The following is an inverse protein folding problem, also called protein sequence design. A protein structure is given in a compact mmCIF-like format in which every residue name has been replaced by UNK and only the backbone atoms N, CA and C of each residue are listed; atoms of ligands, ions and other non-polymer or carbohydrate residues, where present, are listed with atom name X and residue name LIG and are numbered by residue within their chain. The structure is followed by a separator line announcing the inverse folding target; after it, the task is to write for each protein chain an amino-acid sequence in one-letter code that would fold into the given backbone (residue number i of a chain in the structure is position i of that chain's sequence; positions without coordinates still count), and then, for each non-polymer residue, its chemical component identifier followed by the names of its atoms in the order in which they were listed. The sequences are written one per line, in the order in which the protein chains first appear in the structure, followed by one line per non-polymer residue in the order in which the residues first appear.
data_IF_701591352252
#
_entry.id   IF_701591352252
#
_cell.length_a   1.000
_cell.length_b   1.000
_cell.length_c   1.000
_cell.angle_alpha   90.00
_cell.angle_beta   90.00
_cell.angle_gamma   90.00
#
_symmetry.space_group_name_H-M   'P 1'
#
loop_
_entity.id
_entity.type
_entity.pdbx_description
1 polymer ?
#
# COMPACT_ATOMS: atom_id res chain seq x y z
N UNK A 1 -6.91 -26.28 6.16
CA UNK A 1 -6.76 -25.13 5.46
C UNK A 1 -7.78 -24.23 6.45
N UNK A 2 -7.83 -22.61 6.62
CA UNK A 2 -8.98 -22.35 7.43
C UNK A 2 -9.30 -21.89 5.78
N UNK A 3 -10.57 -22.06 5.54
CA UNK A 3 -11.56 -21.54 4.57
C UNK A 3 -10.78 -19.77 4.21
N UNK A 4 -10.90 -19.83 3.20
CA UNK A 4 -10.47 -18.84 2.30
C UNK A 4 -11.43 -17.52 2.17
N UNK A 5 -11.95 -16.52 2.99
CA UNK A 5 -13.26 -16.15 3.09
C UNK A 5 -12.76 -14.76 1.99
N UNK A 6 -13.80 -14.88 0.67
CA UNK A 6 -13.90 -14.01 0.00
C UNK A 6 -14.19 -13.05 0.09
N UNK A 7 -13.55 -11.79 0.02
CA UNK A 7 -13.23 -10.01 0.09
C UNK A 7 -15.12 -9.97 0.09
N UNK A 8 -15.93 -9.12 0.51
CA UNK A 8 -17.29 -9.19 0.63
C UNK A 8 -17.60 -7.44 0.14
N UNK A 9 -16.42 -6.61 -0.44
CA UNK A 9 -15.79 -5.84 -1.35
C UNK A 9 -14.41 -5.26 -1.16
N UNK A 10 -14.48 -3.85 -1.15
CA UNK A 10 -13.06 -3.35 -1.19
C UNK A 10 -13.08 -2.09 -0.17
N UNK A 11 -12.22 -1.88 -0.02
CA UNK A 11 -11.91 -0.54 0.75
C UNK A 11 -10.82 -0.02 0.52
N UNK A 12 -10.88 1.19 0.11
CA UNK A 12 -9.69 1.72 -0.25
C UNK A 12 -9.38 2.92 0.70
N UNK A 13 -7.60 2.35 0.99
CA UNK A 13 -7.46 3.33 1.69
C UNK A 13 -5.66 4.36 0.91
N UNK A 14 -6.03 5.67 1.52
CA UNK A 14 -5.35 6.68 0.62
C UNK A 14 -4.71 7.35 1.93
N UNK A 15 -3.38 7.13 1.86
CA UNK A 15 -2.46 8.02 3.00
C UNK A 15 -2.32 8.90 1.97
N UNK A 16 -2.22 9.88 2.94
CA UNK A 16 -2.39 11.76 2.68
C UNK A 16 -1.51 12.71 3.33
N UNK A 17 -0.75 13.18 2.70
CA UNK A 17 0.39 14.57 3.70
C UNK A 17 0.30 15.54 2.70
N UNK A 18 -0.24 16.76 2.28
CA UNK A 18 -0.09 17.88 2.06
C UNK A 18 -0.71 17.69 0.37
N UNK A 19 -1.81 17.10 0.37
CA UNK A 19 -2.30 16.70 -0.69
C UNK A 19 -3.61 17.67 -1.45
N UNK A 20 -4.03 18.92 -0.60
CA UNK A 20 -5.12 19.73 -1.06
C UNK A 20 -5.63 19.81 -2.13
N UNK A 21 -4.43 19.80 -2.92
CA UNK A 21 -5.06 20.36 -4.53
C UNK A 21 -5.35 19.22 -5.30
N UNK A 22 -4.98 17.76 -4.70
CA UNK A 22 -5.09 16.60 -5.33
C UNK A 22 -6.45 15.84 -5.05
N UNK A 23 -6.36 15.76 -3.50
CA UNK A 23 -6.73 14.41 -3.04
C UNK A 23 -8.62 14.46 -3.12
N UNK A 24 -9.20 15.35 -3.54
CA UNK A 24 -10.56 15.60 -3.94
C UNK A 24 -10.62 14.77 -5.11
N UNK A 25 -10.38 15.14 -6.19
CA UNK A 25 -9.74 14.41 -7.49
C UNK A 25 -9.81 12.80 -7.31
N UNK A 26 -8.61 12.12 -6.34
CA UNK A 26 -8.02 11.34 -6.46
C UNK A 26 -9.24 10.34 -5.59
N UNK A 27 -9.86 11.08 -4.34
CA UNK A 27 -11.25 10.08 -3.97
C UNK A 27 -12.22 10.00 -4.82
N UNK A 28 -13.07 11.02 -6.01
CA UNK A 28 -13.57 10.62 -6.55
C UNK A 28 -12.98 9.91 -7.54
N UNK A 29 -12.45 10.19 -8.37
CA UNK A 29 -11.80 8.75 -8.99
C UNK A 29 -11.95 7.34 -8.62
N UNK A 30 -11.72 7.29 -7.24
CA UNK A 30 -11.10 6.49 -6.21
C UNK A 30 -12.90 5.78 -6.40
N UNK A 31 -14.09 6.29 -5.82
CA UNK A 31 -14.86 6.06 -5.94
C UNK A 31 -16.07 5.19 -7.20
N UNK A 32 -15.08 5.60 -8.19
CA UNK A 32 -15.83 5.25 -9.36
C UNK A 32 -14.94 3.68 -9.63
N UNK A 33 -14.03 2.92 -8.98
CA UNK A 33 -13.88 2.09 -8.54
C UNK A 33 -14.82 1.06 -8.37
N UNK A 34 -15.06 -0.12 -9.32
CA UNK A 34 -16.43 -1.31 -8.97
C UNK A 34 -16.04 -1.95 -7.76
N UNK A 35 -16.97 -2.22 -7.01
CA UNK A 35 -16.92 -2.81 -5.89
C UNK A 35 -16.32 -1.74 -4.54
N UNK A 36 -15.41 -0.86 -4.50
CA UNK A 36 -15.19 0.42 -3.84
C UNK A 36 -16.64 0.90 -3.27
N UNK A 37 -17.04 0.74 -1.69
CA UNK A 37 -17.51 0.98 -0.68
C UNK A 37 -17.53 1.86 0.39
N UNK A 38 -15.81 1.70 0.64
CA UNK A 38 -15.70 2.66 1.29
C UNK A 38 -14.17 3.34 0.93
N UNK A 39 -14.03 4.38 0.83
CA UNK A 39 -12.91 5.06 0.97
C UNK A 39 -12.36 6.00 1.76
N UNK A 40 -11.12 5.44 2.94
CA UNK A 40 -10.87 6.10 3.79
C UNK A 40 -9.44 7.16 3.50
N UNK A 41 -9.32 7.86 4.12
CA UNK A 41 -8.78 8.95 3.96
C UNK A 41 -7.47 9.18 5.13
N UNK A 42 -6.46 8.68 5.09
CA UNK A 42 -5.62 9.00 6.50
C UNK A 42 -4.92 10.19 6.55
N UNK A 43 -5.41 11.25 6.75
CA UNK A 43 -4.52 12.87 6.63
C UNK A 43 -3.48 12.65 7.78
N UNK A 44 -1.77 12.34 7.34
CA UNK A 44 -1.09 12.52 8.69
C UNK A 44 -0.17 13.27 8.14
N UNK A 45 -0.68 14.10 9.25
CA UNK A 45 -0.39 15.64 9.80
C UNK A 45 -0.61 16.31 8.82
N UNK A 46 -0.85 16.67 7.73
CA UNK A 46 -0.94 17.67 6.88
C UNK A 46 -0.84 19.54 7.20
N UNK A 47 -0.35 20.29 6.82
CA UNK A 47 -0.35 21.45 7.21
C UNK A 47 -1.71 22.55 6.48
N UNK A 48 -1.78 21.79 5.62
CA UNK A 48 -2.94 22.46 4.52
C UNK A 48 -4.38 21.24 4.91
N UNK A 49 -5.04 22.42 4.01
CA UNK A 49 -6.53 21.67 4.15
C UNK A 49 -6.61 20.13 3.86
N UNK A 50 -5.76 19.08 3.08
CA UNK A 50 -5.76 17.78 2.58
C UNK A 50 -7.20 17.13 3.35
N UNK A 51 -7.43 17.00 4.76
CA UNK A 51 -8.41 16.25 5.72
C UNK A 51 -9.62 16.89 5.53
N UNK A 52 -9.70 18.12 5.30
CA UNK A 52 -11.51 18.89 4.83
C UNK A 52 -11.26 18.60 3.37
N UNK A 53 -10.77 18.92 2.48
CA UNK A 53 -10.96 18.82 1.23
C UNK A 53 -11.17 17.30 1.18
N UNK A 54 -10.74 16.72 1.61
CA UNK A 54 -10.88 14.83 1.49
C UNK A 54 -12.28 14.65 1.78
N UNK A 55 -12.45 14.93 2.96
CA UNK A 55 -14.45 14.97 3.63
C UNK A 55 -15.44 15.24 2.67
N UNK A 56 -14.96 16.90 2.01
CA UNK A 56 -15.74 17.40 1.30
C UNK A 56 -16.26 16.42 0.10
N UNK A 57 -15.38 15.68 -0.71
CA UNK A 57 -15.04 14.54 -1.88
C UNK A 57 -15.59 13.66 -1.15
N UNK A 58 -15.91 13.45 0.10
CA UNK A 58 -17.12 12.38 0.34
C UNK A 58 -16.69 11.21 0.98
N UNK A 59 -14.93 11.48 1.49
CA UNK A 59 -14.16 10.10 2.23
C UNK A 59 -14.48 10.02 3.38
N UNK A 60 -14.29 9.59 4.02
CA UNK A 60 -14.11 8.98 5.37
C UNK A 60 -12.71 9.55 5.97
N UNK A 61 -12.43 10.19 7.18
CA UNK A 61 -10.72 10.82 7.11
C UNK A 61 -10.99 10.78 8.96
N UNK A 62 -9.36 9.65 8.43
CA UNK A 62 -8.80 9.74 10.22
C UNK A 62 -7.73 10.82 10.04
N UNK A 63 -7.70 11.61 10.85
CA UNK A 63 -6.14 12.68 11.01
C UNK A 63 -5.29 12.61 12.18
N UNK A 64 -4.05 12.39 11.76
CA UNK A 64 -2.68 11.98 12.99
C UNK A 64 -2.73 13.14 13.18
N UNK A 65 -2.17 13.79 14.20
CA UNK A 65 -1.80 14.92 15.89
C UNK A 65 -0.83 15.19 14.43
N UNK A 66 0.21 14.35 14.33
CA UNK A 66 1.80 14.85 13.14
C UNK A 66 2.19 13.62 12.50
N UNK A 67 3.03 13.89 11.66
CA UNK A 67 3.26 13.11 10.64
C UNK A 67 3.65 12.27 11.59
N UNK A 68 3.53 10.93 11.40
CA UNK A 68 3.90 9.13 11.50
C UNK A 68 4.73 8.68 10.76
N UNK A 69 4.57 8.88 9.04
CA UNK A 69 5.10 8.01 7.95
C UNK A 69 3.95 7.37 7.01
N UNK A 70 3.93 6.85 6.36
CA UNK A 70 3.30 6.34 4.89
C UNK A 70 3.02 4.99 5.82
N UNK A 71 3.41 4.30 6.02
CA UNK A 71 3.51 2.75 6.78
C UNK A 71 2.36 3.01 7.85
N UNK A 72 2.17 3.59 9.17
CA UNK A 72 1.70 3.90 9.95
C UNK A 72 -0.12 4.60 9.26
N UNK A 73 0.02 5.27 8.23
CA UNK A 73 -1.24 5.96 7.63
C UNK A 73 -1.63 4.77 7.56
N UNK A 74 -1.28 4.20 6.34
CA UNK A 74 -2.06 2.35 6.32
C UNK A 74 -2.39 1.85 6.96
N UNK A 75 -1.48 1.70 7.91
CA UNK A 75 -2.27 0.66 8.79
C UNK A 75 -3.37 1.70 9.67
N UNK A 76 -3.12 2.70 9.92
CA UNK A 76 -4.29 3.32 10.77
C UNK A 76 -5.55 3.20 9.94
N UNK A 77 -5.24 3.68 8.24
CA UNK A 77 -6.89 3.09 7.79
C UNK A 77 -7.12 1.94 7.76
N UNK A 78 -6.44 1.10 7.55
CA UNK A 78 -6.87 -0.60 7.93
C UNK A 78 -7.28 -0.96 8.92
N UNK A 79 -6.88 -0.28 10.06
CA UNK A 79 -7.80 -0.51 11.75
C UNK A 79 -9.04 0.01 11.64
N UNK A 80 -8.94 1.43 10.99
CA UNK A 80 -10.35 2.19 10.82
C UNK A 80 -11.22 1.28 10.47
N UNK A 81 -10.98 0.99 9.25
CA UNK A 81 -12.07 0.06 7.95
C UNK A 81 -12.19 -1.20 9.03
N UNK A 82 -11.47 -2.26 9.52
CA UNK A 82 -11.63 -3.23 10.54
C UNK A 82 -12.44 -2.97 11.58
N UNK A 83 -12.40 -1.92 12.21
CA UNK A 83 -13.42 -1.76 13.44
C UNK A 83 -14.67 -1.13 12.86
N UNK A 84 -14.77 -0.41 11.48
CA UNK A 84 -15.78 -0.56 10.88
C UNK A 84 -16.74 -1.80 10.62
N UNK A 85 -16.08 -2.59 10.10
CA UNK A 85 -16.77 -4.06 9.78
C UNK A 85 -16.94 -4.52 10.90
N UNK A 86 -16.44 -4.36 11.90
CA UNK A 86 -16.82 -5.01 13.64
C UNK A 86 -18.16 -4.18 14.16
N UNK A 87 -18.26 -2.96 13.45
CA UNK A 87 -19.15 -2.56 13.85
C UNK A 87 -20.63 -2.83 13.34
N UNK A 88 -20.57 -2.66 11.82
CA UNK A 88 -21.69 -3.59 11.10
C UNK A 88 -21.81 -5.18 11.22
N UNK A 89 -21.23 -5.44 12.00
CA UNK A 89 -21.83 -7.13 11.95
C UNK A 89 -22.44 -6.93 13.36
N UNK A 90 -23.75 -7.35 13.13
CA UNK A 90 -24.58 -7.50 14.20
C UNK A 90 -24.35 -8.82 15.46
N UNK A 91 -24.68 -8.42 16.73
CA UNK A 91 -24.18 -9.31 17.93
C UNK A 91 -24.53 -11.11 17.17
N UNK A 92 -23.08 -11.22 17.87
CA UNK A 92 -22.65 -12.70 17.45
C UNK A 92 -22.21 -13.25 16.06
N UNK A 93 -22.30 -12.32 14.97
CA UNK A 93 -22.33 -12.46 13.56
C UNK A 93 -20.80 -12.38 12.99
N UNK A 94 -19.78 -12.59 12.54
CA UNK A 94 -18.87 -12.82 11.87
C UNK A 94 -18.92 -11.73 11.00
N UNK A 95 -17.88 -10.62 11.37
CA UNK A 95 -17.60 -9.31 10.21
C UNK A 95 -17.25 -9.90 9.12
N UNK A 96 -18.07 -9.40 7.86
CA UNK A 96 -17.29 -9.58 6.58
C UNK A 96 -16.64 -8.84 6.16
N UNK A 97 -15.08 -8.56 5.60
CA UNK A 97 -13.97 -8.55 5.21
C UNK A 97 -13.97 -7.97 4.07
N UNK A 98 -13.78 -6.82 3.72
CA UNK A 98 -13.56 -6.45 2.44
C UNK A 98 -11.86 -6.11 2.21
N UNK A 99 -11.31 -6.17 0.71
CA UNK A 99 -9.95 -6.41 0.13
C UNK A 99 -9.64 -4.83 0.47
N UNK A 100 -8.65 -4.42 1.10
CA UNK A 100 -7.72 -3.21 1.55
C UNK A 100 -6.75 -2.93 0.14
N UNK A 101 -7.87 -2.08 -0.66
CA UNK A 101 -6.64 -1.14 -1.80
C UNK A 101 -6.35 -0.04 -1.54
N UNK A 102 -5.04 -0.14 -1.37
CA UNK A 102 -4.23 1.30 -0.82
C UNK A 102 -3.54 2.03 -2.38
N UNK A 103 -3.84 3.40 -2.07
CA UNK A 103 -3.69 4.20 -3.10
C UNK A 103 -2.96 5.60 -2.95
N UNK A 104 -1.97 5.48 -3.74
CA UNK A 104 -1.41 6.70 -3.61
C UNK A 104 -2.23 8.12 -3.70
N UNK A 105 -2.54 9.51 -2.49
CA UNK A 105 -2.98 10.45 -2.62
C UNK A 105 -3.08 11.71 -3.66
N UNK A 106 -2.43 11.40 -4.86
CA UNK A 106 -1.75 12.35 -5.58
C UNK A 106 -1.91 11.65 -7.47
N UNK A 107 -2.81 10.48 -7.40
CA UNK A 107 -3.10 9.78 -8.38
C UNK A 107 -4.19 10.69 -9.52
N UNK A 108 -5.05 11.54 -8.41
CA UNK A 108 -5.96 12.58 -9.30
C UNK A 108 -6.94 11.41 -9.94
N UNK A 109 -7.57 11.27 -11.37
CA UNK A 109 -8.29 11.40 -12.08
C UNK A 109 -7.60 9.83 -12.26
N UNK A 110 -6.37 9.39 -12.67
CA UNK A 110 -5.77 7.96 -12.71
C UNK A 110 -5.84 6.91 -11.36
N UNK A 111 -6.26 7.79 -10.26
CA UNK A 111 -6.83 6.45 -9.58
C UNK A 111 -8.01 5.60 -9.30
N UNK A 112 -8.69 5.46 -10.76
CA UNK A 112 -9.95 4.46 -10.97
C UNK A 112 -9.10 3.35 -11.33
N UNK A 113 -8.43 3.75 -12.03
CA UNK A 113 -7.05 2.89 -13.46
C UNK A 113 -6.57 1.42 -11.94
N UNK A 114 -6.45 1.54 -10.84
CA UNK A 114 -5.84 1.01 -9.96
C UNK A 114 -7.29 -0.39 -9.70
N UNK A 115 -8.55 -0.71 -10.35
CA UNK A 115 -9.28 -1.37 -10.44
C UNK A 115 -9.03 -2.62 -10.73
N UNK A 116 -7.83 -3.06 -11.82
CA UNK A 116 -7.53 -4.02 -11.99
C UNK A 116 -7.04 -4.83 -10.67
N UNK A 117 -6.33 -4.25 -10.09
CA UNK A 117 -5.68 -4.77 -9.10
C UNK A 117 -7.06 -5.96 -7.91
N UNK A 118 -8.13 -5.30 -7.75
CA UNK A 118 -8.94 -5.72 -6.65
C UNK A 118 -9.25 -7.07 -7.20
N UNK A 119 -9.63 -7.11 -8.76
CA UNK A 119 -9.99 -8.39 -9.47
C UNK A 119 -9.41 -9.84 -9.18
N UNK A 120 -7.99 -9.96 -9.05
CA UNK A 120 -7.77 -11.04 -8.47
C UNK A 120 -7.79 -11.82 -7.41
N UNK A 121 -7.79 -10.42 -6.24
CA UNK A 121 -7.75 -10.22 -4.50
C UNK A 121 -9.22 -10.82 -4.73
N UNK A 122 -10.47 -10.17 -5.50
CA UNK A 122 -11.76 -10.83 -5.20
C UNK A 122 -12.15 -12.22 -5.65
N UNK A 123 -11.82 -12.56 -6.71
CA UNK A 123 -11.82 -13.87 -7.09
C UNK A 123 -11.13 -14.64 -6.26
N UNK A 124 -10.27 -14.53 -5.00
CA UNK A 124 -9.69 -15.71 -4.59
C UNK A 124 -8.22 -16.29 -5.55
N UNK A 125 -7.82 -15.42 -6.45
CA UNK A 125 -6.80 -15.70 -7.06
C UNK A 125 -5.48 -15.60 -6.72
N UNK A 126 -5.40 -14.26 -6.44
CA UNK A 126 -4.24 -14.00 -5.71
C UNK A 126 -5.08 -13.32 -4.16
N UNK A 127 -3.86 -13.43 -3.47
CA UNK A 127 -3.95 -12.25 -2.05
C UNK A 127 -3.44 -11.37 -1.50
N UNK A 128 -2.36 -10.93 -2.51
CA UNK A 128 -2.33 -9.74 -2.77
C UNK A 128 -1.73 -9.43 -4.31
N UNK A 129 -1.99 -8.03 -4.89
CA UNK A 129 -1.50 -7.55 -6.11
C UNK A 129 -0.76 -6.17 -6.20
N UNK A 130 0.24 -6.32 -6.98
CA UNK A 130 0.90 -5.05 -7.07
C UNK A 130 0.72 -4.14 -8.71
N UNK A 131 0.44 -2.97 -8.14
CA UNK A 131 0.42 -2.56 -9.56
C UNK A 131 2.27 -2.20 -10.13
N UNK A 132 1.83 -2.86 -11.66
CA UNK A 132 3.04 -2.49 -12.71
C UNK A 132 2.38 -0.81 -13.29
N UNK A 133 3.68 -0.45 -13.51
CA UNK A 133 3.38 1.33 -13.64
C UNK A 133 3.91 1.29 -15.05
N UNK A 134 3.10 1.77 -16.41
CA UNK A 134 3.69 2.49 -17.73
C UNK A 134 5.09 2.61 -17.66
N UNK A 135 5.71 2.21 -18.52
CA UNK A 135 7.47 2.99 -18.78
C UNK A 135 7.40 4.39 -18.37
N UNK A 136 7.83 5.35 -17.60
CA UNK A 136 7.79 6.41 -17.62
C UNK A 136 8.48 7.50 -19.48
N UNK A 137 8.33 8.15 -19.62
CA UNK A 137 8.44 8.92 -20.79
C UNK A 137 9.91 9.78 -20.50
N UNK A 138 9.80 10.00 -19.23
CA UNK A 138 11.20 10.43 -18.71
C UNK A 138 12.01 9.90 -17.75
N UNK A 139 13.01 9.50 -18.21
CA UNK A 139 13.87 8.54 -17.24
C UNK A 139 14.02 9.46 -15.97
N UNK A 140 13.49 9.11 -14.82
CA UNK A 140 13.28 9.67 -13.38
C UNK A 140 14.96 9.71 -13.01
N UNK A 141 15.10 11.05 -12.27
CA UNK A 141 16.58 11.48 -11.67
C UNK A 141 17.36 10.39 -10.58
N UNK A 142 17.09 8.94 -10.88
CA UNK A 142 18.00 8.32 -9.90
C UNK A 142 18.07 7.24 -10.54
N UNK A 143 19.49 6.87 -9.85
CA UNK A 143 20.60 5.44 -10.74
C UNK A 143 20.25 3.98 -10.68
N UNK A 144 19.18 3.63 -9.92
CA UNK A 144 17.79 2.66 -10.29
C UNK A 144 18.58 1.89 -8.55
N UNK A 145 19.13 2.65 -7.85
CA UNK A 145 19.98 2.00 -6.79
C UNK A 145 18.85 1.41 -5.83
N UNK A 146 17.97 2.28 -5.25
CA UNK A 146 17.00 1.38 -4.00
C UNK A 146 16.04 0.85 -4.97
N UNK A 147 15.78 0.66 -6.38
CA UNK A 147 14.88 -0.09 -7.06
C UNK A 147 15.72 -1.85 -7.11
N UNK A 148 17.25 -1.56 -7.16
CA UNK A 148 17.94 -2.66 -7.35
C UNK A 148 17.82 -3.42 -5.98
N UNK A 149 18.24 -2.38 -4.89
CA UNK A 149 18.49 -2.95 -3.82
C UNK A 149 17.27 -3.69 -3.36
N UNK A 150 15.87 -3.26 -3.41
CA UNK A 150 14.83 -3.98 -3.31
C UNK A 150 14.41 -4.98 -3.91
N UNK A 151 14.56 -5.16 -5.17
CA UNK A 151 14.93 -6.46 -6.37
C UNK A 151 15.55 -7.22 -5.64
N UNK A 152 16.86 -7.16 -5.63
CA UNK A 152 17.59 -8.20 -5.03
C UNK A 152 17.13 -8.79 -3.86
N UNK A 153 16.78 -7.82 -2.82
CA UNK A 153 16.58 -8.32 -1.32
C UNK A 153 15.12 -9.23 -1.24
N UNK A 154 14.08 -8.76 -2.20
CA UNK A 154 12.69 -9.18 -1.92
C UNK A 154 13.18 -11.22 -3.10
N UNK A 155 13.86 -10.83 -4.11
CA UNK A 155 14.11 -12.24 -4.73
C UNK A 155 15.34 -13.11 -3.42
N UNK A 156 16.26 -12.52 -2.89
CA UNK A 156 17.06 -13.41 -1.88
C UNK A 156 16.70 -13.79 -0.42
N UNK A 157 14.86 -13.19 -0.06
CA UNK A 157 14.59 -13.56 1.09
C UNK A 157 13.10 -14.20 0.90
N UNK A 158 12.46 -13.87 -0.19
CA UNK A 158 11.47 -14.81 -0.66
C UNK A 158 10.94 -15.50 -1.87
N UNK A 159 12.42 -15.44 -2.89
CA UNK A 159 11.86 -15.76 -3.80
C UNK A 159 11.14 -15.34 -5.39
N UNK A 160 11.08 -14.23 -5.01
CA UNK A 160 9.77 -13.10 -5.46
C UNK A 160 10.36 -12.61 -6.30
N UNK A 161 10.43 -13.07 -7.58
CA UNK A 161 10.88 -11.51 -8.98
C UNK A 161 10.17 -10.32 -9.09
N UNK A 162 10.36 -9.41 -8.04
CA UNK A 162 9.75 -8.14 -8.24
C UNK A 162 10.05 -7.03 -9.74
N UNK A 163 8.39 -7.15 -10.45
CA UNK A 163 9.06 -6.10 -11.74
C UNK A 163 9.31 -4.51 -11.21
N UNK A 164 8.01 -4.17 -9.96
CA UNK A 164 8.20 -2.65 -9.89
C UNK A 164 8.21 -2.53 -7.82
N UNK A 165 9.49 -2.89 -7.35
CA UNK A 165 9.20 -3.77 -5.87
C UNK A 165 8.88 -2.16 -4.73
N UNK A 166 8.84 -1.29 -5.95
CA UNK A 166 8.40 -0.05 -4.36
C UNK A 166 7.50 0.80 -5.06
N UNK A 167 6.35 0.02 -5.87
CA UNK A 167 5.00 0.08 -5.96
C UNK A 167 4.11 0.71 -5.20
N UNK A 168 3.34 1.39 -4.66
CA UNK A 168 2.69 2.05 -3.80
C UNK A 168 0.86 1.32 -3.66
N UNK A 169 0.82 1.19 -5.07
CA UNK A 169 -0.90 0.84 -5.25
C UNK A 169 -0.93 -0.76 -4.97
N UNK A 170 -1.37 -1.18 -4.20
CA UNK A 170 -1.24 -2.76 -3.75
C UNK A 170 -2.84 -3.23 -3.23
N UNK A 171 -3.41 -4.35 -3.65
CA UNK A 171 -4.69 -4.68 -3.10
C UNK A 171 -4.11 -6.03 -2.57
N UNK A 172 -4.67 -6.25 -0.92
CA UNK A 172 -4.64 -7.13 -0.18
C UNK A 172 -5.85 -7.67 0.08
N UNK A 173 -5.78 -9.42 0.37
CA UNK A 173 -6.72 -10.19 1.30
C UNK A 173 -6.44 -9.46 2.79
N UNK A 174 -7.67 -9.71 3.46
CA UNK A 174 -7.04 -9.93 5.06
C UNK A 174 -6.26 -10.46 5.73
N UNK A 175 -6.43 -11.76 5.08
CA UNK A 175 -5.06 -12.25 5.07
C UNK A 175 -3.56 -11.87 4.89
N UNK A 176 -3.38 -11.43 3.92
CA UNK A 176 -2.58 -10.89 3.28
C UNK A 176 -2.03 -9.80 3.94
N UNK A 177 -2.56 -8.31 4.49
CA UNK A 177 -2.59 -7.58 5.31
C UNK A 177 -1.80 -7.75 7.10
N UNK A 178 -2.56 -9.28 7.53
CA UNK A 178 -2.26 -9.78 8.65
C UNK A 178 -0.71 -10.23 8.71
N UNK A 179 -0.30 -10.82 7.01
CA UNK A 179 0.71 -11.84 7.25
C UNK A 179 1.68 -10.45 7.50
N UNK A 180 2.03 -9.20 6.43
CA UNK A 180 2.71 -7.82 6.45
C UNK A 180 2.53 -7.69 7.55
N UNK A 181 2.09 -7.60 8.73
CA UNK A 181 2.15 -6.89 10.16
C UNK A 181 3.14 -7.30 11.02
N UNK A 182 4.00 -6.48 11.42
CA UNK A 182 3.96 -4.94 11.25
C UNK A 182 4.48 -4.14 10.07
N UNK A 183 3.78 -3.80 9.90
CA UNK A 183 5.09 -2.74 8.61
C UNK A 183 6.11 -2.25 8.64
N UNK A 184 7.42 -2.75 7.95
CA UNK A 184 8.05 -1.68 8.05
C UNK A 184 8.09 -0.31 7.52
N UNK A 185 8.83 0.30 8.59
CA UNK A 185 8.97 1.92 8.57
C UNK A 185 9.20 2.26 7.05
N UNK A 186 8.87 3.69 7.11
CA UNK A 186 8.77 4.47 5.80
C UNK A 186 9.13 4.15 4.75
N UNK A 187 10.03 4.23 3.68
CA UNK A 187 9.97 3.70 2.39
C UNK A 187 10.83 1.97 2.33
N UNK A 188 10.53 1.51 3.28
CA UNK A 188 10.60 0.29 3.42
C UNK A 188 9.12 -0.75 3.27
N UNK A 189 8.09 -0.27 3.40
CA UNK A 189 6.86 -1.01 3.64
C UNK A 189 6.57 -1.81 2.39
N UNK A 190 6.56 -1.13 1.12
CA UNK A 190 6.48 -2.07 -0.25
C UNK A 190 7.15 -3.54 -0.17
N UNK A 191 8.55 -3.06 -0.10
CA UNK A 191 9.53 -4.59 0.07
C UNK A 191 9.56 -5.16 1.06
N UNK A 192 9.13 -4.78 2.62
CA UNK A 192 8.80 -5.34 3.30
C UNK A 192 7.85 -6.21 3.29
N UNK A 193 6.53 -5.53 3.01
CA UNK A 193 5.38 -6.12 2.85
C UNK A 193 5.57 -7.19 1.62
N UNK A 194 6.07 -7.64 0.69
CA UNK A 194 6.09 -8.16 -0.70
C UNK A 194 6.80 -9.89 -0.13
N UNK A 195 8.06 -9.38 1.15
CA UNK A 195 8.59 -10.51 1.69
C UNK A 195 7.75 -11.24 2.57
N UNK A 196 7.24 -10.62 3.24
CA UNK A 196 6.28 -11.36 4.54
C UNK A 196 5.35 -11.83 3.92
N UNK A 197 4.28 -10.71 2.91
CA UNK A 197 3.05 -11.97 2.35
C UNK A 197 3.67 -13.17 1.81
N UNK A 198 4.59 -13.55 0.72
CA UNK A 198 4.87 -14.52 0.10
C UNK A 198 5.48 -15.37 1.10
N UNK A 199 6.53 -14.65 2.25
CA UNK A 199 6.67 -15.93 2.86
C UNK A 199 5.78 -16.76 3.65
N UNK A 200 4.67 -16.18 3.72
CA UNK A 200 3.72 -16.73 4.51
C UNK A 200 2.92 -17.77 3.65
N UNK A 201 3.57 -17.82 2.61
CA UNK A 201 3.07 -18.60 1.59
C UNK A 201 1.70 -18.19 0.73
N UNK A 202 1.26 -16.77 0.65
CA UNK A 202 0.69 -16.58 -0.02
C UNK A 202 0.53 -16.18 -1.17
N UNK A 203 -0.22 -15.92 -2.20
CA UNK A 203 0.25 -16.03 -3.73
C UNK A 203 0.31 -14.07 -3.76
N UNK A 204 1.25 -13.75 -4.84
CA UNK A 204 1.41 -12.21 -5.10
C UNK A 204 1.75 -12.46 -6.63
N UNK A 205 0.91 -11.48 -7.21
CA UNK A 205 0.73 -11.55 -8.56
C UNK A 205 1.14 -9.51 -9.06
N UNK A 206 1.87 -9.39 -9.46
CA UNK A 206 2.32 -7.95 -10.40
C UNK A 206 0.79 -7.69 -11.90
N UNK A 207 -0.11 -6.70 -11.62
CA UNK A 207 -0.79 -6.37 -12.32
C UNK A 207 -0.39 -5.11 -13.13
N UNK A 208 -0.89 -5.37 -14.49
CA UNK A 208 -0.52 -3.94 -15.25
C UNK A 208 -1.36 -2.62 -14.82
N UNK A 209 -1.23 -1.54 -14.80
CA UNK A 209 -1.64 0.34 -14.50
C UNK A 209 -2.27 0.63 -14.99
N UNK A 210 -2.82 1.31 -15.65
CA UNK A 210 -2.62 2.75 -16.48
C UNK A 210 -1.85 4.05 -16.01
N UNK A 211 -1.40 3.95 -15.01
CA UNK A 211 -1.50 5.37 -13.40
C UNK A 211 -0.14 5.95 -13.99
N UNK A 212 -0.30 7.52 -14.05
CA UNK A 212 0.61 8.52 -13.84
C UNK A 212 1.08 8.95 -12.71
N UNK A 213 2.29 9.42 -12.67
CA UNK A 213 2.75 9.71 -11.18
C UNK A 213 3.69 10.85 -11.49
N UNK A 214 3.65 11.72 -10.57
CA UNK A 214 4.41 12.86 -10.49
C UNK A 214 6.20 12.62 -10.61
N UNK A 215 6.58 13.22 -11.69
CA UNK A 215 8.45 12.69 -11.50
C UNK A 215 9.11 13.85 -10.69
N UNK A 216 9.41 13.20 -9.92
CA UNK A 216 10.09 13.79 -8.64
C UNK A 216 11.85 14.12 -9.64
N UNK A 217 12.15 15.57 -9.60
CA UNK A 217 13.73 16.09 -10.00
C UNK A 217 14.64 15.63 -9.69
N UNK A 218 15.69 16.13 -9.87
CA UNK A 218 17.38 15.92 -9.80
C UNK A 218 18.04 16.76 -8.57
N UNK A 219 16.95 17.72 -7.87
CA UNK A 219 17.38 18.67 -6.91
C UNK A 219 18.11 18.07 -5.95
N UNK A 220 18.58 18.94 -4.65
CA UNK A 220 19.25 18.53 -3.76
C UNK A 220 18.37 17.65 -2.69
N UNK A 221 17.06 18.19 -2.67
CA UNK A 221 15.81 17.63 -1.87
C UNK A 221 15.25 16.10 -2.41
N UNK A 222 15.90 16.08 -3.80
CA UNK A 222 15.30 14.89 -4.52
C UNK A 222 16.50 14.03 -3.63
N UNK A 223 17.77 14.19 -3.92
CA UNK A 223 18.79 12.67 -2.87
C UNK A 223 18.57 12.97 -2.21
N UNK A 224 18.68 13.99 -1.26
CA UNK A 224 18.36 13.00 0.28
C UNK A 224 16.78 11.92 0.56
N UNK A 225 15.76 12.91 -0.03
CA UNK A 225 15.19 11.60 -0.33
C UNK A 225 15.18 10.20 -0.54
N UNK A 226 16.06 10.48 -1.83
CA UNK A 226 16.15 9.06 -2.30
C UNK A 226 17.59 8.21 -1.23
N UNK A 227 18.52 9.15 -0.31
CA UNK A 227 19.23 8.48 0.42
C UNK A 227 18.36 7.78 1.68
N UNK A 228 17.15 8.86 1.94
CA UNK A 228 16.26 8.25 3.25
C UNK A 228 15.34 6.57 2.58
N UNK A 229 15.19 6.92 1.34
CA UNK A 229 14.68 5.63 0.55
C UNK A 229 15.51 4.27 0.83
N UNK A 230 16.98 4.37 0.73
CA UNK A 230 17.63 3.59 0.06
C UNK A 230 18.02 3.11 1.87
N UNK A 231 18.04 4.08 3.11
CA UNK A 231 18.55 3.34 4.25
C UNK A 231 17.07 2.86 4.51
N UNK A 232 16.00 3.20 4.57
CA UNK A 232 14.65 2.18 5.24
C UNK A 232 14.71 1.40 4.43
N UNK A 233 14.57 1.01 3.10
CA UNK A 233 14.39 -0.28 2.36
C UNK A 233 15.62 -1.08 2.77
N UNK A 234 16.82 -0.63 2.77
CA UNK A 234 18.02 -1.39 3.81
C UNK A 234 17.74 -2.25 4.88
N UNK A 235 16.99 -1.23 5.95
CA UNK A 235 16.41 -1.75 7.19
C UNK A 235 15.58 -2.85 7.15
N UNK A 236 14.26 -2.32 6.30
CA UNK A 236 13.85 -3.50 6.36
C UNK A 236 13.94 -4.63 5.56
N UNK A 237 14.64 -4.76 4.63
CA UNK A 237 15.67 -6.26 4.25
C UNK A 237 16.60 -6.72 5.63
N UNK A 238 17.35 -5.58 6.08
CA UNK A 238 17.87 -6.53 7.52
C UNK A 238 17.16 -6.91 8.72
N UNK A 239 16.35 -6.26 8.88
CA UNK A 239 15.09 -6.62 9.76
C UNK A 239 14.45 -8.30 9.60
N UNK A 240 14.47 -8.77 8.29
CA UNK A 240 14.17 -9.71 7.81
C UNK A 240 14.74 -10.63 7.89
N UNK A 241 16.46 -10.53 7.50
CA UNK A 241 17.38 -10.75 7.22
C UNK A 241 17.70 -11.42 8.81
N UNK A 242 17.87 -10.91 9.98
CA UNK A 242 17.91 -11.58 11.25
C UNK A 242 16.76 -12.20 11.07
N UNK A 243 15.69 -11.48 11.13
CA UNK A 243 14.17 -12.71 11.65
C UNK A 243 14.49 -14.39 11.18
N UNK A 244 15.05 -14.39 9.78
CA UNK A 244 15.30 -15.66 9.08
C UNK A 244 16.35 -15.98 9.69
N UNK A 245 16.99 -15.85 9.82
CA UNK A 245 18.48 -16.44 10.22
C UNK A 245 18.27 -17.09 11.95
N UNK A 246 17.54 -16.20 12.73
CA UNK A 246 17.24 -16.65 14.04
C UNK A 246 15.98 -18.23 13.76
N UNK A 247 15.01 -17.80 12.71
CA UNK A 247 14.20 -19.22 12.55
C UNK A 247 14.86 -20.20 11.93
N UNK A 248 16.33 -20.00 11.67
CA UNK A 248 17.04 -21.64 11.17
C UNK A 248 17.81 -22.23 12.20
N UNK A 249 18.25 -20.91 13.34
CA UNK A 249 18.89 -21.49 14.30
C UNK A 249 18.17 -22.18 15.49
N UNK A 250 16.91 -22.33 15.03
CA UNK A 250 15.75 -23.23 16.02
C UNK A 250 15.53 -24.23 15.55
N UNK A 251 15.85 -25.00 14.48
CA UNK A 251 15.51 -25.77 13.54
C UNK A 251 17.00 -27.17 13.68
#
# INVERSE_FOLDING_TARGET
MPEQRTPSGIAAVIPAMNEAERIAATVASTKLIPGVDIVMVVDDGSSDDTGTVARRAGAEVVTHRKNKGKAAAMMTGAFAIRNREISEAGPGETPAHRALLFIDGDLEDSAVNTAPLAAPVLAGEADMTIAILPAQKRKGGGFGLVVGLAKKGIAELSGFEATQPLSGMRCLSREAFDAALPFAAGWGVETGMTIDVVNAGLRVEEVECDLHHRVTGRDLKAQLHRAAQYRDVARALLVRRLAARRAKAQK
#
